data_IF_249918436307
#
_entry.id   IF_249918436307
#
_cell.length_a   1.000
_cell.length_b   1.000
_cell.length_c   1.000
_cell.angle_alpha   90.00
_cell.angle_beta   90.00
_cell.angle_gamma   90.00
#
_symmetry.space_group_name_H-M   'P 1'
#
loop_
_entity.id
_entity.type
_entity.pdbx_description
1 polymer ?
#
# COMPACT_ATOMS: atom_id res chain seq x y z
N UNK A 1 -7.84 -6.52 7.58
CA UNK A 1 -8.08 -6.00 8.38
C UNK A 1 -7.01 -5.18 8.96
N UNK A 2 -6.53 -3.73 8.18
CA UNK A 2 -5.18 -2.78 8.01
C UNK A 2 -4.94 -2.37 9.96
N UNK A 3 -4.01 -2.70 10.48
CA UNK A 3 -3.36 -2.13 11.76
C UNK A 3 -3.27 -0.56 11.52
N UNK A 4 -2.86 -0.17 10.91
CA UNK A 4 -2.30 1.44 9.99
C UNK A 4 -3.56 2.13 9.56
N UNK A 5 -4.02 2.95 9.35
CA UNK A 5 -5.06 3.96 8.64
C UNK A 5 -4.25 4.67 7.51
N UNK A 6 -5.15 5.24 6.53
CA UNK A 6 -4.60 5.92 5.96
C UNK A 6 -4.15 7.25 6.11
N UNK A 7 -4.43 7.87 6.93
CA UNK A 7 -3.68 9.27 7.82
C UNK A 7 -2.42 8.99 8.81
N UNK A 8 -2.22 7.73 9.24
CA UNK A 8 -0.84 7.62 9.74
C UNK A 8 0.41 7.02 8.25
N UNK A 9 -0.19 6.92 6.83
CA UNK A 9 0.53 7.00 5.95
C UNK A 9 1.00 8.63 5.20
N UNK A 10 0.01 9.44 5.93
CA UNK A 10 -0.29 10.94 4.97
C UNK A 10 1.04 11.50 6.08
N UNK A 11 1.58 11.05 7.27
CA UNK A 11 2.84 11.40 7.55
C UNK A 11 4.35 11.39 7.05
N UNK A 12 4.41 10.59 5.80
CA UNK A 12 5.45 9.82 5.11
C UNK A 12 5.06 10.70 3.87
N UNK A 13 3.90 10.85 3.60
CA UNK A 13 3.36 10.76 1.86
C UNK A 13 2.20 12.24 2.11
N UNK A 14 2.82 13.39 2.20
CA UNK A 14 1.86 14.51 2.60
C UNK A 14 0.40 14.81 1.40
N UNK A 15 0.99 14.47 0.13
CA UNK A 15 0.24 14.37 -0.70
C UNK A 15 -0.99 13.09 -0.85
N UNK A 16 -2.45 13.58 -0.79
CA UNK A 16 -3.24 12.43 -0.48
C UNK A 16 -3.17 11.84 -2.49
N UNK A 17 -3.17 12.43 -3.13
CA UNK A 17 -2.88 11.98 -4.68
C UNK A 17 -1.98 11.10 -4.82
N UNK A 18 -0.79 11.90 -4.35
CA UNK A 18 0.44 11.02 -4.94
C UNK A 18 0.53 9.98 -3.57
N UNK A 19 -0.21 9.63 -2.62
CA UNK A 19 -0.14 8.39 -1.80
C UNK A 19 -1.18 7.32 -2.21
N UNK A 20 -2.03 7.82 -3.08
CA UNK A 20 -3.57 6.82 -3.89
C UNK A 20 -2.69 6.30 -4.91
N UNK A 21 -1.95 7.09 -5.61
CA UNK A 21 -1.31 7.32 -7.09
C UNK A 21 0.24 6.01 -6.65
N UNK A 22 0.93 6.06 -6.03
CA UNK A 22 2.06 5.16 -5.55
C UNK A 22 1.09 3.87 -4.76
N UNK A 23 0.44 3.93 -3.88
CA UNK A 23 -0.26 2.69 -3.49
C UNK A 23 -0.68 1.77 -4.70
N UNK A 24 -0.96 2.43 -5.49
CA UNK A 24 -2.28 2.27 -6.88
C UNK A 24 -0.77 1.10 -8.10
N UNK A 25 -0.27 1.78 -7.74
CA UNK A 25 1.13 1.54 -8.71
C UNK A 25 1.79 0.24 -7.88
N UNK A 26 2.35 0.45 -6.79
CA UNK A 26 2.73 -0.93 -6.07
C UNK A 26 1.43 -2.08 -6.22
N UNK A 27 0.47 -1.70 -5.75
CA UNK A 27 -0.38 -2.72 -5.67
C UNK A 27 -0.59 -3.49 -7.36
N UNK A 28 -0.48 -2.64 -8.07
CA UNK A 28 -0.47 -3.85 -9.65
C UNK A 28 1.22 -4.21 -9.80
N UNK A 29 2.25 -3.84 -9.28
CA UNK A 29 3.48 -4.31 -9.64
C UNK A 29 3.66 -5.72 -8.40
N UNK A 30 2.98 -5.67 -7.13
CA UNK A 30 2.36 -6.71 -6.65
C UNK A 30 1.56 -8.12 -6.92
N UNK A 31 0.56 -7.55 -8.20
CA UNK A 31 -0.27 -8.28 -8.68
C UNK A 31 0.18 -9.12 -10.01
N UNK A 32 1.44 -8.18 -10.42
CA UNK A 32 2.53 -8.56 -11.55
C UNK A 32 3.53 -9.70 -11.12
N UNK A 33 3.27 -10.00 -10.13
CA UNK A 33 4.58 -10.94 -9.23
C UNK A 33 5.67 -10.17 -8.63
N UNK A 34 5.48 -9.00 -8.75
CA UNK A 34 6.58 -7.96 -7.36
C UNK A 34 6.68 -8.87 -6.33
N UNK A 35 7.89 -9.23 -6.01
CA UNK A 35 7.86 -9.64 -4.30
C UNK A 35 7.67 -8.75 -3.20
N UNK A 36 7.00 -9.72 -1.78
CA UNK A 36 6.45 -8.51 -1.37
C UNK A 36 7.87 -8.15 0.33
N UNK A 37 7.72 -6.94 0.63
CA UNK A 37 8.64 -6.65 1.34
C UNK A 37 8.26 -6.79 3.22
N UNK A 38 6.75 -7.24 3.35
CA UNK A 38 6.74 -7.90 4.34
C UNK A 38 5.68 -9.20 4.26
N UNK A 39 5.42 -9.70 6.14
CA UNK A 39 4.42 -11.05 5.57
C UNK A 39 3.47 -10.46 5.44
N UNK A 40 2.82 -11.36 4.65
CA UNK A 40 0.74 -10.94 3.67
C UNK A 40 0.33 -11.93 5.08
N UNK A 41 -0.99 -11.32 6.08
CA UNK A 41 -1.87 -11.82 6.10
C UNK A 41 -3.44 -11.86 5.29
N UNK A 42 -4.03 -12.28 5.63
CA UNK A 42 -5.63 -11.91 4.70
C UNK A 42 -5.81 -10.39 3.79
N UNK A 43 -4.61 -9.34 4.05
CA UNK A 43 -4.96 -8.39 3.06
C UNK A 43 -4.74 -8.37 1.35
N UNK A 44 -5.34 -6.87 1.05
CA UNK A 44 -4.99 -7.70 -0.23
C UNK A 44 -4.22 -6.46 -0.90
N UNK A 45 -4.07 -6.94 -2.37
CA UNK A 45 -2.73 -6.12 -3.28
C UNK A 45 -2.59 -4.63 -2.34
N UNK A 46 -4.10 -3.61 -2.40
CA UNK A 46 -3.84 -2.46 -2.09
C UNK A 46 -3.44 -2.38 -0.77
N UNK A 47 -3.42 -3.04 0.11
CA UNK A 47 -3.06 -2.64 1.70
C UNK A 47 -1.81 -3.52 1.95
N UNK A 48 -0.66 -4.19 1.46
CA UNK A 48 0.23 -4.76 1.43
C UNK A 48 1.50 -4.16 0.97
#
# INVERSE_FOLDING_TARGET
MARITVEDCVERVPSRFELVMLAAQRARDISAGSGLTLERDNDKNPVV
#
